data_IF_178817211268
#
_entry.id   IF_178817211268
#
_cell.length_a   1.000
_cell.length_b   1.000
_cell.length_c   1.000
_cell.angle_alpha   90.00
_cell.angle_beta   90.00
_cell.angle_gamma   90.00
#
_symmetry.space_group_name_H-M   'P 1'
#
loop_
_entity.id
_entity.type
_entity.pdbx_description
1 polymer ?
#
# COMPACT_ATOMS: atom_id res chain seq x y z
N UNK A 1 -20.73 11.79 -5.34
CA UNK A 1 -20.08 11.09 -6.70
C UNK A 1 -18.91 11.00 -6.36
N UNK A 2 -18.78 9.62 -5.88
CA UNK A 2 -17.11 9.57 -5.71
C UNK A 2 -16.41 9.77 -7.56
N UNK A 3 -15.43 10.07 -8.05
CA UNK A 3 -14.85 10.09 -9.67
C UNK A 3 -14.64 8.75 -9.53
N UNK A 4 -14.67 7.76 -10.57
CA UNK A 4 -13.75 6.49 -10.51
C UNK A 4 -12.23 7.06 -11.16
N UNK A 5 -11.38 6.33 -10.59
CA UNK A 5 -9.88 6.97 -10.79
C UNK A 5 -9.53 6.64 -12.10
N UNK A 6 -9.00 6.95 -12.88
CA UNK A 6 -8.33 7.08 -14.23
C UNK A 6 -7.60 5.67 -14.09
N UNK A 7 -7.98 4.72 -15.31
CA UNK A 7 -7.38 3.40 -15.60
C UNK A 7 -6.01 3.79 -15.78
N UNK A 8 -5.10 2.68 -15.32
CA UNK A 8 -3.29 2.66 -15.39
C UNK A 8 -3.10 2.79 -17.14
N UNK A 9 -3.97 2.28 -17.91
CA UNK A 9 -3.86 2.64 -19.47
C UNK A 9 -4.30 3.89 -19.61
N UNK A 10 -5.00 4.54 -19.37
CA UNK A 10 -5.37 6.10 -19.71
C UNK A 10 -4.07 7.12 -18.94
N UNK A 11 -3.24 6.53 -17.83
CA UNK A 11 -2.56 7.26 -17.45
C UNK A 11 -0.92 6.73 -18.51
N UNK A 12 -0.74 5.32 -18.48
CA UNK A 12 0.49 5.33 -19.45
C UNK A 12 0.67 5.42 -20.46
N UNK A 13 -0.53 5.17 -21.56
CA UNK A 13 -1.46 5.51 -22.82
C UNK A 13 -1.19 3.73 -23.12
N UNK A 14 -0.72 2.68 -22.79
CA UNK A 14 -0.85 1.45 -23.14
C UNK A 14 -1.14 0.77 -21.61
N UNK A 15 -1.87 -0.65 -22.42
CA UNK A 15 -2.04 -1.65 -21.26
C UNK A 15 -0.75 -2.45 -20.60
N UNK A 16 -1.03 -2.00 -19.17
CA UNK A 16 0.40 -3.36 -18.60
C UNK A 16 0.18 -4.54 -18.75
N UNK A 17 1.40 -4.58 -18.96
CA UNK A 17 1.54 -6.01 -19.73
C UNK A 17 1.91 -6.07 -21.29
N UNK A 18 1.63 -4.85 -22.19
CA UNK A 18 2.22 -4.53 -23.24
C UNK A 18 3.26 -5.03 -23.38
N UNK A 19 3.72 -5.81 -24.91
CA UNK A 19 5.18 -5.98 -25.14
C UNK A 19 5.62 -5.10 -25.18
N UNK A 20 7.30 -4.85 -24.83
CA UNK A 20 8.01 -3.49 -24.79
C UNK A 20 7.52 -2.49 -24.55
N UNK A 21 6.36 -2.41 -23.49
CA UNK A 21 5.81 -1.69 -22.74
C UNK A 21 6.37 -1.26 -21.48
N UNK A 22 6.83 -0.44 -20.66
CA UNK A 22 7.31 -0.14 -19.02
C UNK A 22 6.94 1.43 -18.91
N UNK A 23 6.10 1.30 -17.60
CA UNK A 23 5.55 2.57 -17.00
C UNK A 23 6.93 3.46 -16.44
N UNK A 24 7.33 5.07 -16.96
CA UNK A 24 8.37 5.35 -16.46
C UNK A 24 7.79 5.43 -15.17
N UNK A 25 8.73 6.22 -13.89
CA UNK A 25 8.65 6.25 -12.41
C UNK A 25 7.88 7.41 -12.67
N UNK A 26 7.70 8.65 -13.66
CA UNK A 26 6.90 9.73 -13.45
C UNK A 26 5.54 9.57 -13.57
N UNK A 27 5.13 8.49 -14.92
CA UNK A 27 3.89 7.99 -14.80
C UNK A 27 2.92 6.89 -13.69
N UNK A 28 4.17 6.13 -13.49
CA UNK A 28 4.06 5.32 -11.99
C UNK A 28 3.23 6.43 -10.88
N UNK A 29 4.36 7.81 -10.76
CA UNK A 29 4.44 8.50 -9.22
C UNK A 29 2.65 9.03 -9.66
N UNK A 30 2.70 9.36 -10.43
CA UNK A 30 1.46 9.95 -10.98
C UNK A 30 -0.05 9.29 -11.15
N UNK A 31 -0.38 8.25 -11.45
CA UNK A 31 -0.99 6.89 -11.29
C UNK A 31 -0.96 7.27 -9.75
N UNK A 32 -0.17 6.65 -9.18
CA UNK A 32 -0.36 6.60 -7.44
C UNK A 32 -0.84 7.84 -6.58
N UNK A 33 -0.23 8.76 -7.04
CA UNK A 33 -1.06 10.30 -6.28
C UNK A 33 -2.06 10.28 -6.84
N UNK A 34 -2.70 10.25 -8.01
CA UNK A 34 -3.89 10.69 -8.33
C UNK A 34 -5.18 9.33 -7.59
N UNK A 35 -4.44 8.23 -7.35
CA UNK A 35 -5.17 6.92 -7.06
C UNK A 35 -5.46 7.12 -5.55
N UNK A 36 -4.66 7.70 -4.74
CA UNK A 36 -4.21 7.95 -3.63
C UNK A 36 -5.78 9.38 -3.15
N UNK A 37 -5.86 9.85 -3.53
CA UNK A 37 -6.47 11.32 -3.77
C UNK A 37 -7.98 11.00 -4.07
N UNK A 38 -8.49 9.83 -5.03
CA UNK A 38 -9.42 9.91 -5.46
C UNK A 38 -10.44 8.33 -4.64
N UNK A 39 -9.37 7.74 -3.65
CA UNK A 39 -9.80 6.36 -3.08
C UNK A 39 -9.21 6.49 -1.83
N UNK A 40 -10.47 6.29 -1.05
CA UNK A 40 -10.44 6.21 0.52
C UNK A 40 -9.88 4.50 0.97
N UNK A 41 -9.14 3.95 0.00
CA UNK A 41 -8.79 2.71 0.19
C UNK A 41 -7.19 2.32 -0.15
N UNK A 42 -6.77 3.71 -0.45
CA UNK A 42 -5.38 3.64 -0.65
C UNK A 42 -4.82 5.11 0.10
N UNK A 43 -3.39 4.58 0.53
CA UNK A 43 -2.77 5.46 1.32
C UNK A 43 -1.04 5.40 0.53
N UNK A 44 -1.10 6.77 0.68
CA UNK A 44 0.76 6.66 -0.25
C UNK A 44 1.30 7.24 0.59
N UNK A 45 2.42 6.67 1.30
CA UNK A 45 3.29 7.43 2.39
C UNK A 45 4.60 7.72 1.20
N UNK A 46 5.60 8.94 1.37
CA UNK A 46 6.84 8.75 1.07
C UNK A 46 7.70 8.58 2.52
N UNK A 47 8.53 7.64 2.09
CA UNK A 47 9.71 6.42 2.94
C UNK A 47 10.80 7.09 3.14
N UNK A 48 11.12 7.88 2.57
CA UNK A 48 12.44 8.27 1.86
C UNK A 48 12.70 9.14 0.55
N UNK A 49 14.18 9.39 0.20
CA UNK A 49 14.67 9.26 -1.66
C UNK A 49 15.39 8.09 -1.84
N UNK A 50 15.48 7.92 -3.19
CA UNK A 50 16.68 7.23 -3.77
C UNK A 50 18.06 7.82 -3.89
N UNK A 51 18.93 7.26 -4.31
CA UNK A 51 19.79 7.44 -4.50
C UNK A 51 20.14 8.74 -5.56
N UNK A 52 18.98 8.76 -6.59
CA UNK A 52 19.01 9.60 -7.63
C UNK A 52 18.39 10.84 -7.25
N UNK A 53 17.71 11.19 -5.66
CA UNK A 53 16.96 11.71 -5.39
C UNK A 53 15.23 11.80 -5.41
N UNK A 54 15.16 10.72 -6.20
CA UNK A 54 13.63 10.68 -6.11
C UNK A 54 12.84 10.03 -4.90
N UNK A 55 11.90 10.66 -4.52
CA UNK A 55 10.75 9.91 -3.38
C UNK A 55 10.69 8.48 -3.71
N UNK A 56 10.84 7.66 -2.73
CA UNK A 56 10.43 6.51 -2.54
C UNK A 56 9.02 6.54 -1.52
N UNK A 57 8.08 5.92 -2.59
CA UNK A 57 6.40 5.85 -1.71
C UNK A 57 6.31 4.23 -1.67
N UNK A 58 5.75 4.13 -0.57
CA UNK A 58 4.97 2.76 0.19
C UNK A 58 3.31 3.24 0.08
N UNK A 59 2.99 2.51 -0.72
CA UNK A 59 1.41 2.89 -1.31
C UNK A 59 0.58 1.62 -0.53
N UNK A 60 -0.24 1.36 0.48
CA UNK A 60 -0.81 0.72 1.37
C UNK A 60 -2.61 0.68 1.09
N UNK A 61 -2.84 -0.36 0.43
CA UNK A 61 -3.87 -0.28 -0.38
C UNK A 61 -4.87 -1.31 0.83
N UNK A 62 -6.06 -1.40 1.64
CA UNK A 62 -6.99 -1.39 2.27
C UNK A 62 -8.46 -1.23 2.12
N UNK A 63 -9.26 -1.74 3.50
CA UNK A 63 -10.52 -0.94 3.47
C UNK A 63 -10.68 0.15 4.12
N UNK A 64 -11.18 1.58 4.09
CA UNK A 64 -10.91 2.30 4.87
C UNK A 64 -10.87 1.76 6.49
N UNK A 65 -11.35 1.15 6.81
CA UNK A 65 -11.13 0.83 8.01
C UNK A 65 -9.88 0.55 8.51
N UNK A 66 -9.68 -0.72 7.86
CA UNK A 66 -8.16 -1.43 8.07
C UNK A 66 -7.23 0.30 8.00
N UNK A 67 -7.29 0.65 7.44
CA UNK A 67 -6.48 1.87 7.22
C UNK A 67 -5.96 2.66 8.27
N UNK A 68 -7.59 3.27 8.95
CA UNK A 68 -7.29 3.95 10.46
C UNK A 68 -6.62 3.16 11.18
N UNK A 69 -6.87 1.40 11.22
CA UNK A 69 -6.62 0.84 11.79
C UNK A 69 -4.83 0.50 12.12
N UNK A 70 -4.77 0.78 11.14
CA UNK A 70 -3.26 0.50 10.21
C UNK A 70 -1.96 0.20 11.53
N UNK A 71 -1.73 1.24 12.32
CA UNK A 71 -0.58 0.69 13.33
C UNK A 71 -0.93 0.05 14.25
N UNK A 72 -2.30 -0.22 14.69
CA UNK A 72 -2.41 -1.26 15.75
C UNK A 72 -2.10 -2.99 14.99
N UNK A 73 -2.53 -3.23 13.92
CA UNK A 73 -2.21 -4.30 12.89
C UNK A 73 -0.71 -4.58 12.89
N UNK A 74 -0.14 -3.18 12.55
CA UNK A 74 1.41 -3.20 12.25
C UNK A 74 2.14 -3.96 13.91
N UNK A 75 2.02 -3.10 14.74
CA UNK A 75 1.84 -3.55 16.56
C UNK A 75 1.55 -4.95 16.53
N UNK A 76 0.37 -5.56 16.18
CA UNK A 76 0.48 -7.15 16.22
C UNK A 76 1.40 -7.94 15.50
N UNK A 77 1.65 -7.48 14.29
CA UNK A 77 2.52 -8.49 13.36
C UNK A 77 3.62 -8.06 13.93
N UNK A 78 4.09 -6.91 14.19
CA UNK A 78 5.58 -7.01 14.82
C UNK A 78 5.61 -7.86 16.25
N UNK A 79 4.29 -8.22 17.35
CA UNK A 79 4.59 -8.77 18.07
C UNK A 79 4.58 -10.44 18.16
N UNK A 80 4.18 -10.56 16.85
CA UNK A 80 3.89 -12.19 16.89
C UNK A 80 4.96 -12.48 16.37
N UNK A 81 5.94 -11.70 15.32
CA UNK A 81 7.09 -11.94 14.79
C UNK A 81 7.99 -12.02 15.53
N UNK A 82 8.13 -11.34 16.91
CA UNK A 82 9.10 -11.23 17.65
C UNK A 82 8.90 -12.52 18.94
N UNK A 83 7.96 -13.20 18.93
CA UNK A 83 7.66 -14.30 19.87
C UNK A 83 7.67 -13.87 21.01
N UNK A 84 7.75 -12.52 21.84
CA UNK A 84 7.60 -11.91 23.22
C UNK A 84 6.25 -12.17 24.00
N UNK A 85 5.50 -12.98 23.38
CA UNK A 85 3.93 -13.29 23.94
C UNK A 85 4.37 -14.33 24.56
N UNK A 86 3.01 -14.95 25.00
CA UNK A 86 2.54 -16.66 25.69
C UNK A 86 1.73 -16.70 24.74
N UNK A 87 1.66 -18.35 24.06
CA UNK A 87 0.18 -18.66 23.37
C UNK A 87 -1.35 -18.15 23.44
N UNK A 88 -1.10 -18.31 24.62
CA UNK A 88 -2.71 -17.57 25.15
C UNK A 88 -2.88 -15.95 24.25
N UNK A 89 -2.02 -15.40 24.75
CA UNK A 89 -1.43 -13.80 23.90
C UNK A 89 -1.31 -14.26 22.42
N UNK A 90 -0.52 -14.73 22.25
CA UNK A 90 -0.26 -15.12 20.80
C UNK A 90 -1.73 -15.35 19.85
N UNK A 91 -3.14 -16.61 20.68
CA UNK A 91 -3.72 -16.98 19.69
C UNK A 91 -4.49 -15.77 19.39
N UNK A 92 -4.76 -14.77 20.61
CA UNK A 92 -5.97 -13.82 20.70
C UNK A 92 -5.35 -12.76 19.93
N UNK A 93 -4.07 -12.28 19.36
CA UNK A 93 -3.44 -11.74 18.23
C UNK A 93 -3.52 -11.56 17.08
N UNK A 94 -3.55 -12.96 16.68
CA UNK A 94 -3.43 -13.71 15.23
C UNK A 94 -5.09 -13.67 15.04
N UNK A 95 -6.13 -14.00 15.80
CA UNK A 95 -7.57 -13.63 15.48
C UNK A 95 -8.40 -12.06 15.11
N UNK A 96 -7.11 -11.13 16.12
CA UNK A 96 -7.55 -9.88 15.45
C UNK A 96 -6.44 -9.37 14.81
N UNK A 97 -5.77 -9.92 14.17
CA UNK A 97 -4.46 -9.45 13.01
C UNK A 97 -5.23 -9.72 11.76
N UNK A 98 -4.72 -8.93 10.98
CA UNK A 98 -4.98 -8.68 9.20
C UNK A 98 -4.03 -9.45 8.77
N UNK A 99 -3.89 -10.47 7.60
CA UNK A 99 -2.71 -10.70 6.94
C UNK A 99 -2.11 -9.48 5.94
N UNK A 100 -0.95 -9.31 6.01
CA UNK A 100 -0.24 -7.85 5.12
C UNK A 100 0.47 -9.08 4.22
N UNK A 101 0.30 -8.60 3.06
CA UNK A 101 1.07 -8.72 1.99
C UNK A 101 1.71 -7.98 1.40
N UNK A 102 3.52 -8.23 1.32
CA UNK A 102 4.47 -7.22 1.00
C UNK A 102 5.36 -7.54 -0.29
N UNK A 103 4.58 -6.91 -1.54
CA UNK A 103 5.39 -6.88 -3.30
C UNK A 103 6.34 -5.95 -3.78
#
# INVERSE_FOLDING_TARGET
MTAEPLSPAEVFGFQPGDDYKLASYEQMETFYRQLAAESDRVQLREIGKSALGKPLYLLTISSPENLANLDQYRSISERLARAWVDRETAARLASEGKAVVWI
#
